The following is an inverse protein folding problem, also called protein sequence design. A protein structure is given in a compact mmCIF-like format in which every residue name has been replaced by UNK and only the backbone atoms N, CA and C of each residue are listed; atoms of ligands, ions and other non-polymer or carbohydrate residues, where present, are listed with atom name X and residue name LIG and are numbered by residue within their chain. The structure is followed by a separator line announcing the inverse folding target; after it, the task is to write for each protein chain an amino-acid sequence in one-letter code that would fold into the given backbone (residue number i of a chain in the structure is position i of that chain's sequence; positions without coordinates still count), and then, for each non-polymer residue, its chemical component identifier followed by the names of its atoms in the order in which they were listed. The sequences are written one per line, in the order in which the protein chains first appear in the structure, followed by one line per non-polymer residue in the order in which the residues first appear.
data_IF_647938457350
#
_entry.id   IF_647938457350
#
_cell.length_a   1.000
_cell.length_b   1.000
_cell.length_c   1.000
_cell.angle_alpha   90.00
_cell.angle_beta   90.00
_cell.angle_gamma   90.00
#
_symmetry.space_group_name_H-M   'P 1'
#
loop_
_entity.id
_entity.type
_entity.pdbx_description
1 polymer ?
#
# COMPACT_ATOMS: atom_id res chain seq x y z
N UNK A 1 3.68 -8.47 13.00
CA UNK A 1 4.84 -7.39 12.90
C UNK A 1 4.43 -6.31 13.87
N UNK A 2 5.36 -6.01 14.75
CA UNK A 2 5.09 -4.17 15.24
C UNK A 2 5.07 -3.09 14.25
N UNK A 3 3.89 -2.48 14.43
CA UNK A 3 3.63 -1.57 13.83
C UNK A 3 4.57 0.11 14.40
N UNK A 4 5.66 0.42 13.37
CA UNK A 4 6.26 1.33 14.04
C UNK A 4 4.93 2.90 14.04
N UNK A 5 5.40 3.84 15.72
CA UNK A 5 4.71 4.58 15.84
C UNK A 5 5.40 5.84 15.14
N UNK A 6 5.09 6.78 15.09
CA UNK A 6 5.16 8.58 14.50
C UNK A 6 6.57 8.77 15.90
N UNK A 7 6.32 8.61 17.42
CA UNK A 7 7.36 8.53 18.09
C UNK A 7 8.66 7.46 18.04
N UNK A 8 8.59 6.78 17.23
CA UNK A 8 9.62 5.51 16.87
C UNK A 8 10.39 6.23 15.86
N UNK A 9 9.55 6.28 14.80
CA UNK A 9 10.26 7.07 14.05
C UNK A 9 11.51 8.50 14.54
N UNK A 10 10.67 9.36 14.86
CA UNK A 10 11.60 10.53 15.37
C UNK A 10 12.46 9.96 16.02
N UNK A 11 12.52 8.45 16.90
CA UNK A 11 13.62 8.29 17.78
C UNK A 11 14.54 7.59 16.70
N UNK A 12 14.43 6.41 16.00
CA UNK A 12 15.78 6.03 15.53
C UNK A 12 15.82 6.71 14.02
N UNK A 13 15.07 8.01 13.47
CA UNK A 13 15.78 9.12 12.34
C UNK A 13 16.88 10.10 13.01
N UNK A 14 17.28 10.05 14.18
CA UNK A 14 18.75 10.33 14.99
C UNK A 14 19.30 9.40 14.56
N UNK A 15 19.34 8.22 14.08
CA UNK A 15 20.50 7.55 14.26
C UNK A 15 20.76 7.38 12.41
N UNK A 16 20.20 7.36 11.41
CA UNK A 16 20.05 7.02 10.08
C UNK A 16 20.85 7.63 9.00
N UNK A 17 21.27 8.98 9.20
CA UNK A 17 22.42 10.05 9.11
C UNK A 17 23.00 10.69 9.84
N UNK A 18 24.22 10.48 9.10
CA UNK A 18 25.18 11.82 9.70
C UNK A 18 25.22 12.62 8.62
N UNK A 19 26.09 13.72 9.44
CA UNK A 19 27.01 14.76 8.14
C UNK A 19 27.48 14.09 7.27
N UNK A 20 27.60 14.60 5.90
CA UNK A 20 28.21 13.19 4.76
C UNK A 20 28.42 11.89 4.77
N UNK A 21 27.07 11.67 5.27
CA UNK A 21 26.75 10.13 5.32
C UNK A 21 25.71 9.85 4.21
N UNK A 22 26.06 9.42 2.77
CA UNK A 22 24.92 9.61 1.74
C UNK A 22 24.72 7.69 1.23
N UNK A 23 24.57 7.41 0.49
CA UNK A 23 24.13 6.24 0.09
C UNK A 23 22.80 5.51 0.41
N UNK A 24 22.45 4.03 0.23
CA UNK A 24 21.15 3.73 0.47
C UNK A 24 20.69 2.73 1.73
N UNK A 25 21.98 2.76 2.64
CA UNK A 25 22.50 1.73 3.62
C UNK A 25 22.90 0.23 3.73
N UNK A 26 22.85 -0.44 2.41
CA UNK A 26 23.73 -1.39 2.36
C UNK A 26 25.31 -0.81 1.97
N UNK A 27 25.44 -0.17 1.77
CA UNK A 27 26.70 0.77 1.67
C UNK A 27 27.32 1.08 2.87
N UNK A 28 26.82 0.94 4.02
CA UNK A 28 26.53 1.76 5.57
C UNK A 28 28.08 0.66 5.63
N UNK A 29 29.25 1.08 6.15
CA UNK A 29 30.18 0.07 7.43
C UNK A 29 29.57 -0.48 8.03
N UNK A 30 29.55 -1.57 8.47
CA UNK A 30 29.52 -2.64 9.36
C UNK A 30 28.98 -1.78 10.68
N UNK A 31 30.01 -1.14 11.84
CA UNK A 31 29.83 -0.25 12.61
C UNK A 31 28.54 0.75 12.76
N UNK A 32 28.35 0.81 11.44
CA UNK A 32 27.15 2.19 11.15
C UNK A 32 25.88 1.29 11.07
N UNK A 33 25.63 0.05 10.77
CA UNK A 33 24.63 -1.24 10.07
C UNK A 33 24.29 -1.32 11.82
N UNK A 34 25.42 -2.07 12.87
CA UNK A 34 25.24 -2.70 13.97
C UNK A 34 24.93 -0.79 15.02
N UNK A 35 24.82 0.16 14.87
CA UNK A 35 24.54 1.21 15.53
C UNK A 35 22.78 1.68 15.05
N UNK A 36 22.81 1.30 13.71
CA UNK A 36 21.20 1.77 13.69
C UNK A 36 20.38 0.14 13.98
N UNK A 37 20.95 -0.78 13.80
CA UNK A 37 20.09 -2.15 14.12
C UNK A 37 19.83 -2.01 15.71
N UNK A 38 20.43 -1.42 16.37
CA UNK A 38 20.93 -1.27 18.01
C UNK A 38 19.56 -0.25 18.48
N UNK A 39 19.57 0.74 17.40
CA UNK A 39 18.44 2.01 17.58
C UNK A 39 17.25 1.23 17.52
N UNK A 40 17.10 0.12 15.90
CA UNK A 40 15.79 -0.05 15.93
C UNK A 40 15.30 -1.40 17.12
N UNK A 41 16.18 -2.08 17.33
CA UNK A 41 15.96 -2.75 18.66
C UNK A 41 15.47 -1.91 19.45
N UNK A 42 16.14 -1.12 20.17
CA UNK A 42 15.60 -0.19 21.59
C UNK A 42 14.22 0.55 20.91
N UNK A 43 13.87 0.86 19.96
CA UNK A 43 12.65 1.75 19.57
C UNK A 43 11.71 0.89 19.17
N UNK A 44 11.78 0.04 18.56
CA UNK A 44 10.46 -1.45 17.95
C UNK A 44 10.43 -0.95 16.56
N UNK A 45 11.53 -0.55 15.66
CA UNK A 45 11.47 -0.78 14.03
C UNK A 45 12.07 -1.62 13.89
N UNK A 46 12.01 -2.02 12.68
CA UNK A 46 12.98 -3.04 11.82
C UNK A 46 13.94 -2.99 11.09
N UNK A 47 15.09 -3.34 11.28
CA UNK A 47 16.22 -3.20 10.12
C UNK A 47 15.87 -2.21 8.99
N UNK A 48 15.09 -3.04 8.16
CA UNK A 48 14.37 -2.78 6.57
C UNK A 48 13.82 -1.88 6.79
N UNK A 49 12.93 -1.67 7.85
CA UNK A 49 11.77 -0.43 7.90
C UNK A 49 12.42 1.21 8.15
N UNK A 50 13.80 1.08 8.87
CA UNK A 50 14.85 2.11 9.11
C UNK A 50 15.26 2.42 7.95
N UNK A 51 16.31 1.38 7.02
CA UNK A 51 16.47 1.87 5.83
C UNK A 51 16.10 2.71 5.09
N UNK A 52 14.60 2.01 4.63
CA UNK A 52 13.79 2.88 4.24
C UNK A 52 13.03 4.10 4.50
N UNK A 53 13.16 4.39 5.83
CA UNK A 53 12.95 5.51 6.42
C UNK A 53 14.13 6.83 5.93
N UNK A 54 15.38 5.90 5.69
CA UNK A 54 16.82 6.49 5.98
C UNK A 54 16.71 6.81 4.25
N UNK A 55 15.86 6.25 3.31
CA UNK A 55 16.16 6.75 2.15
C UNK A 55 15.03 7.79 1.60
N UNK A 56 14.06 7.76 2.39
CA UNK A 56 12.94 8.48 2.37
C UNK A 56 13.79 10.16 2.80
N UNK A 57 14.08 10.20 3.86
CA UNK A 57 14.83 11.30 4.37
C UNK A 57 16.23 11.60 3.81
N UNK A 58 16.80 11.06 3.14
CA UNK A 58 17.97 11.35 2.03
C UNK A 58 17.22 12.20 1.21
N UNK A 59 16.14 11.77 0.64
CA UNK A 59 15.46 12.27 -0.41
C UNK A 59 14.76 13.55 0.07
N UNK A 60 14.45 13.99 0.63
CA UNK A 60 14.22 15.03 1.66
C UNK A 60 15.36 16.17 1.85
N UNK A 61 16.20 16.10 2.12
CA UNK A 61 17.49 16.77 1.82
C UNK A 61 17.20 17.40 0.38
N UNK A 62 17.96 18.78 0.67
CA UNK A 62 18.16 19.50 -0.62
C UNK A 62 19.06 18.66 -1.89
N UNK A 63 18.88 18.91 -2.82
CA UNK A 63 20.00 18.00 -3.53
C UNK A 63 19.59 16.42 -3.57
N UNK A 64 19.28 16.03 -2.06
CA UNK A 64 19.11 14.69 -2.06
C UNK A 64 18.55 13.76 -3.23
N UNK A 65 17.29 13.81 -3.73
CA UNK A 65 16.54 13.50 -4.88
C UNK A 65 17.80 12.42 -5.69
N UNK A 66 18.86 13.90 -6.14
CA UNK A 66 19.51 13.00 -7.19
C UNK A 66 20.67 12.11 -6.54
N UNK A 67 21.02 12.44 -5.53
CA UNK A 67 22.16 11.45 -4.71
C UNK A 67 21.53 10.33 -4.66
N UNK A 68 20.40 10.01 -4.44
CA UNK A 68 20.05 8.90 -4.06
C UNK A 68 19.65 8.51 -4.86
N UNK A 69 19.47 8.96 -6.08
CA UNK A 69 18.64 8.08 -7.79
C UNK A 69 19.59 7.75 -8.37
N UNK A 70 21.05 8.49 -8.38
CA UNK A 70 21.97 7.84 -8.56
C UNK A 70 23.53 6.97 -8.18
N UNK A 71 22.56 6.56 -7.33
CA UNK A 71 23.55 5.62 -6.79
C UNK A 71 23.75 4.25 -7.69
N UNK A 72 24.69 3.87 -8.03
CA UNK A 72 24.94 2.63 -9.00
C UNK A 72 24.62 1.25 -7.82
N UNK A 73 24.52 1.40 -6.73
CA UNK A 73 24.48 0.15 -5.81
C UNK A 73 23.17 -0.26 -5.85
N UNK A 74 22.18 0.18 -6.65
CA UNK A 74 20.82 -0.45 -5.88
C UNK A 74 19.95 -0.90 -7.56
N UNK A 75 20.61 -1.31 -9.08
CA UNK A 75 20.40 -0.95 -10.00
C UNK A 75 20.00 0.44 -10.98
N UNK A 76 19.70 0.57 -11.60
CA UNK A 76 19.41 1.78 -12.07
C UNK A 76 17.46 1.90 -12.43
N UNK A 77 17.15 2.55 -12.91
CA UNK A 77 15.50 3.27 -12.56
C UNK A 77 15.41 1.87 -13.18
N UNK A 78 15.61 0.65 -14.15
CA UNK A 78 15.05 -0.95 -13.99
C UNK A 78 14.94 -1.75 -12.85
N UNK A 79 16.56 -1.45 -12.23
CA UNK A 79 16.34 -2.51 -10.85
C UNK A 79 14.85 -2.14 -9.77
N UNK A 80 14.97 -0.91 -9.66
CA UNK A 80 13.52 -0.46 -8.82
C UNK A 80 12.53 -0.80 -9.50
N UNK A 81 11.86 -0.67 -10.91
CA UNK A 81 10.91 -1.32 -11.12
C UNK A 81 11.08 -2.82 -11.38
N UNK A 82 11.75 -3.86 -11.36
CA UNK A 82 12.01 -5.10 -11.72
C UNK A 82 11.23 -5.85 -9.60
N UNK A 83 12.08 -5.15 -8.77
CA UNK A 83 11.58 -5.19 -7.62
C UNK A 83 10.14 -4.82 -7.04
N UNK A 84 9.79 -3.63 -7.81
CA UNK A 84 8.53 -2.96 -7.53
C UNK A 84 7.10 -4.45 -8.26
N UNK A 85 7.78 -4.25 -9.66
CA UNK A 85 6.75 -5.99 -10.33
C UNK A 85 7.08 -7.25 -9.63
N UNK A 86 8.22 -7.72 -8.75
CA UNK A 86 7.94 -8.82 -8.05
C UNK A 86 7.28 -8.78 -7.00
N UNK A 87 7.13 -7.41 -6.27
CA UNK A 87 6.42 -7.10 -5.12
C UNK A 87 4.88 -7.57 -5.71
N UNK A 88 4.77 -6.63 -6.97
CA UNK A 88 3.02 -7.17 -7.16
C UNK A 88 2.49 -8.45 -7.64
N UNK A 89 3.58 -9.10 -7.85
CA UNK A 89 3.76 -10.56 -8.13
C UNK A 89 3.36 -11.50 -7.07
N UNK A 90 3.87 -10.91 -6.10
CA UNK A 90 4.00 -11.46 -4.48
C UNK A 90 2.21 -11.65 -3.96
N UNK A 91 1.29 -9.80 -4.30
CA UNK A 91 0.46 -9.74 -4.49
C UNK A 91 -0.56 -10.44 -4.60
N UNK A 92 -0.27 -10.22 -6.16
CA UNK A 92 -0.92 -11.21 -7.36
C UNK A 92 -1.23 -12.78 -6.61
N UNK A 93 -0.32 -13.25 -6.07
CA UNK A 93 -0.19 -14.78 -6.34
C UNK A 93 -1.06 -14.86 -4.79
N UNK A 94 -0.62 -13.91 -3.83
CA UNK A 94 -1.64 -14.27 -2.49
C UNK A 94 -3.03 -14.72 -2.92
N UNK A 95 -3.53 -13.01 -3.68
CA UNK A 95 -5.09 -13.00 -3.38
C UNK A 95 -5.08 -14.37 -4.63
N UNK A 96 -4.40 -14.75 -5.51
CA UNK A 96 -4.87 -15.90 -6.39
C UNK A 96 -5.04 -17.40 -5.41
N UNK A 97 -4.44 -17.64 -4.94
CA UNK A 97 -4.50 -18.54 -3.42
C UNK A 97 -5.70 -18.09 -2.29
N UNK A 98 -5.59 -17.32 -2.13
CA UNK A 98 -6.84 -16.91 -1.11
C UNK A 98 -8.19 -16.64 -1.57
N UNK A 99 -8.22 -16.20 -3.24
CA UNK A 99 -9.56 -16.20 -3.40
C UNK A 99 -10.15 -17.65 -4.38
N UNK A 100 -9.76 -18.88 -4.23
CA UNK A 100 -10.00 -20.19 -4.40
C UNK A 100 -11.57 -19.98 -4.76
N UNK A 101 -11.97 -20.60 -6.07
CA UNK A 101 -13.31 -20.70 -6.85
C UNK A 101 -13.72 -19.27 -6.99
N UNK A 102 -12.63 -18.09 -7.18
CA UNK A 102 -12.92 -17.07 -7.54
C UNK A 102 -12.48 -16.67 -8.68
N UNK A 103 -11.89 -17.21 -9.80
CA UNK A 103 -10.74 -16.80 -10.75
C UNK A 103 -10.93 -15.37 -11.61
N UNK A 104 -11.94 -14.57 -11.67
CA UNK A 104 -12.29 -13.51 -12.21
C UNK A 104 -12.35 -11.98 -11.13
N UNK A 105 -12.39 -12.47 -10.02
CA UNK A 105 -13.03 -11.44 -8.69
C UNK A 105 -12.13 -9.99 -8.75
N UNK A 106 -10.61 -10.27 -9.92
CA UNK A 106 -9.95 -8.97 -9.75
C UNK A 106 -8.79 -8.56 -11.02
N UNK A 107 -8.80 -7.50 -11.55
CA UNK A 107 -7.79 -7.07 -12.33
C UNK A 107 -6.37 -6.46 -11.92
N UNK A 108 -5.51 -7.25 -12.84
CA UNK A 108 -4.40 -6.27 -12.76
C UNK A 108 -3.76 -5.38 -13.19
N UNK A 109 -3.12 -4.60 -13.05
CA UNK A 109 -2.72 -3.26 -14.03
C UNK A 109 -2.58 -3.94 -15.63
N UNK A 110 -1.65 -4.33 -15.33
CA UNK A 110 -1.85 -5.11 -17.28
C UNK A 110 -3.07 -5.42 -18.12
N UNK A 111 -4.23 -6.08 -17.24
CA UNK A 111 -5.27 -6.54 -17.56
C UNK A 111 -6.19 -4.81 -17.48
N UNK A 112 -5.90 -4.63 -16.79
CA UNK A 112 -6.90 -3.07 -16.72
C UNK A 112 -6.67 -2.05 -18.43
N UNK A 113 -5.14 -1.87 -18.17
CA UNK A 113 -4.32 -1.71 -19.91
C UNK A 113 -5.45 -1.74 -20.48
N UNK A 114 -5.34 -3.08 -21.12
CA UNK A 114 -5.76 -4.08 -21.91
C UNK A 114 -7.33 -3.65 -22.54
N UNK A 115 -8.07 -3.36 -20.95
CA UNK A 115 -9.22 -3.43 -21.20
C UNK A 115 -9.46 -2.05 -21.96
N UNK A 116 -9.37 -0.73 -21.15
CA UNK A 116 -8.91 0.67 -21.43
C UNK A 116 -8.55 0.90 -22.70
N UNK A 117 -7.37 0.08 -23.76
CA UNK A 117 -6.71 0.20 -24.35
C UNK A 117 -7.96 -0.69 -25.37
N UNK A 118 -8.59 -1.37 -25.45
CA UNK A 118 -9.85 -2.13 -25.95
C UNK A 118 -10.85 -0.95 -26.33
N UNK A 119 -11.21 0.09 -25.17
CA UNK A 119 -12.74 0.70 -24.84
C UNK A 119 -13.60 0.03 -24.58
N UNK A 120 -13.29 -1.16 -23.57
CA UNK A 120 -14.61 -1.56 -22.53
C UNK A 120 -13.94 -0.69 -21.25
N UNK A 121 -13.42 0.04 -20.98
CA UNK A 121 -13.38 0.63 -20.01
C UNK A 121 -12.88 2.16 -20.14
N UNK A 122 -13.25 2.98 -19.35
CA UNK A 122 -12.87 4.46 -18.77
C UNK A 122 -11.35 4.50 -18.97
N UNK A 123 -10.72 5.46 -19.57
CA UNK A 123 -9.42 5.59 -19.35
C UNK A 123 -9.27 6.41 -18.06
N UNK A 124 -8.14 5.77 -16.82
CA UNK A 124 -8.27 6.23 -15.75
C UNK A 124 -6.96 6.32 -14.90
N UNK A 125 -7.14 6.16 -13.51
CA UNK A 125 -5.94 5.94 -12.74
C UNK A 125 -5.66 4.55 -12.51
N UNK A 126 -4.51 3.96 -12.75
CA UNK A 126 -4.33 2.03 -12.97
C UNK A 126 -3.81 1.80 -11.57
N UNK A 127 -4.89 1.32 -10.98
CA UNK A 127 -4.45 0.71 -9.71
C UNK A 127 -3.04 -0.93 -9.87
N UNK A 128 -2.28 -1.46 -9.15
CA UNK A 128 -1.78 -2.30 -9.28
C UNK A 128 -2.94 -3.87 -9.58
N UNK A 129 -4.12 -4.07 -8.54
CA UNK A 129 -4.82 -4.73 -8.42
C UNK A 129 -6.23 -3.47 -8.20
N UNK A 130 -7.62 -4.11 -9.17
CA UNK A 130 -8.58 -3.64 -9.36
C UNK A 130 -9.21 -4.74 -9.30
N UNK A 131 -10.15 -5.43 -8.00
CA UNK A 131 -11.47 -5.75 -7.63
C UNK A 131 -12.52 -5.53 -8.51
N UNK A 132 -13.16 -6.07 -9.23
CA UNK A 132 -14.38 -6.29 -10.10
C UNK A 132 -15.59 -6.33 -9.33
N UNK A 133 -15.49 -7.40 -7.86
CA UNK A 133 -17.00 -7.30 -6.96
C UNK A 133 -16.50 -7.01 -5.69
N UNK A 134 -17.32 -7.12 -4.70
CA UNK A 134 -17.20 -6.01 -3.44
C UNK A 134 -16.50 -7.82 -2.45
N UNK A 135 -15.13 -6.99 -1.78
CA UNK A 135 -14.78 -7.66 -0.77
C UNK A 135 -14.48 -7.60 0.33
N UNK A 136 -14.15 -8.12 1.32
CA UNK A 136 -13.83 -7.80 2.69
C UNK A 136 -12.12 -8.00 3.12
N UNK A 137 -11.38 -7.07 3.61
CA UNK A 137 -10.15 -7.25 3.86
C UNK A 137 -10.53 -7.46 4.85
N UNK A 138 -9.64 -8.28 6.18
CA UNK A 138 -9.30 -7.64 7.87
C UNK A 138 -10.79 -7.74 8.60
N UNK A 139 -12.17 -8.61 7.69
CA UNK A 139 -13.20 -8.19 8.36
C UNK A 139 -13.63 -6.62 8.20
N UNK A 140 -13.17 -6.03 7.44
CA UNK A 140 -13.75 -4.30 7.30
C UNK A 140 -14.11 -4.51 5.81
N UNK A 141 -15.09 -4.75 5.28
CA UNK A 141 -16.05 -4.55 4.19
C UNK A 141 -15.45 -3.73 4.02
N UNK A 142 -15.14 -3.56 2.71
CA UNK A 142 -14.41 -2.23 1.81
C UNK A 142 -15.34 -1.74 0.62
N UNK A 143 -16.43 -2.62 0.77
CA UNK A 143 -17.66 -1.96 -0.02
C UNK A 143 -19.28 -2.79 0.04
N UNK A 144 -20.08 -1.79 0.47
CA UNK A 144 -21.36 -2.69 0.43
C UNK A 144 -21.90 -1.51 -0.47
N UNK A 145 -22.75 -2.26 -1.33
CA UNK A 145 -24.44 -1.05 -2.01
C UNK A 145 -25.37 -1.33 -0.93
N UNK A 146 -25.77 -0.23 0.30
CA UNK A 146 -26.87 0.44 0.56
C UNK A 146 -27.61 1.28 0.11
N UNK A 147 -28.53 0.16 -0.59
CA UNK A 147 -30.12 0.84 -0.91
C UNK A 147 -31.05 1.20 -0.07
N UNK A 148 -30.74 3.13 0.50
CA UNK A 148 -31.74 3.73 1.04
C UNK A 148 -32.16 4.42 0.83
N UNK A 149 -33.18 4.26 0.58
CA UNK A 149 -34.40 5.70 0.07
C UNK A 149 -34.32 6.18 1.44
N UNK A 150 -33.92 7.70 1.58
CA UNK A 150 -34.51 8.76 2.45
C UNK A 150 -36.04 8.77 2.98
N UNK A 151 -36.52 8.15 3.88
CA UNK A 151 -37.46 7.77 4.60
C UNK A 151 -37.33 8.32 5.26
N UNK A 152 -38.12 9.57 6.04
CA UNK A 152 -37.94 10.49 7.51
C UNK A 152 -38.47 9.58 8.57
N UNK A 153 -37.79 8.71 9.31
CA UNK A 153 -38.22 8.18 10.40
C UNK A 153 -36.85 8.13 11.51
N UNK A 154 -36.69 8.52 13.08
CA UNK A 154 -35.54 8.23 13.84
C UNK A 154 -35.15 6.91 13.96
N UNK A 155 -33.93 6.89 14.24
CA UNK A 155 -33.41 5.82 15.40
C UNK A 155 -33.76 4.34 15.33
N UNK A 156 -32.40 3.72 14.86
CA UNK A 156 -31.67 2.80 15.79
C UNK A 156 -30.77 1.90 14.85
N UNK A 157 -29.29 1.82 14.78
CA UNK A 157 -28.26 0.83 14.28
C UNK A 157 -28.07 -0.15 15.28
N UNK A 158 -28.74 -1.30 14.51
CA UNK A 158 -28.27 -3.18 15.44
C UNK A 158 -27.75 -3.63 14.85
N UNK A 159 -26.23 -3.39 14.71
CA UNK A 159 -25.81 -4.75 13.45
C UNK A 159 -25.47 -5.87 14.58
N UNK A 160 -26.07 -6.78 14.13
CA UNK A 160 -26.10 -8.25 14.82
C UNK A 160 -26.88 -9.24 14.03
N UNK A 161 -26.26 -10.34 13.43
CA UNK A 161 -26.82 -11.80 13.83
C UNK A 161 -27.79 -12.20 12.66
N UNK A 162 -28.50 -11.66 11.49
CA UNK A 162 -29.32 -12.48 10.93
C UNK A 162 -29.02 -12.54 9.04
N UNK A 163 -28.00 -12.24 9.18
CA UNK A 163 -28.25 -12.53 7.38
C UNK A 163 -27.56 -13.29 6.47
N UNK A 164 -27.12 -14.46 7.54
CA UNK A 164 -26.55 -15.77 6.30
C UNK A 164 -27.65 -16.88 6.25
N UNK A 165 -28.78 -16.75 6.52
CA UNK A 165 -29.32 -17.53 6.75
C UNK A 165 -30.84 -17.14 5.51
N UNK A 166 -31.28 -17.06 4.87
CA UNK A 166 -31.98 -16.77 3.60
C UNK A 166 -32.17 -16.66 2.27
N UNK A 167 -31.98 -17.87 1.51
CA UNK A 167 -32.47 -17.98 0.69
C UNK A 167 -32.37 -17.60 -0.66
N UNK A 168 -32.46 -18.14 -1.91
CA UNK A 168 -32.17 -17.95 -3.03
C UNK A 168 -32.04 -16.94 -3.91
N UNK A 169 -31.29 -16.42 -4.85
CA UNK A 169 -31.16 -15.64 -5.68
C UNK A 169 -33.01 -15.57 -7.09
N UNK A 170 -33.66 -14.84 -7.02
CA UNK A 170 -34.33 -14.32 -7.67
C UNK A 170 -33.95 -13.10 -8.40
N UNK A 171 -34.37 -12.77 -9.65
CA UNK A 171 -33.99 -11.26 -10.07
C UNK A 171 -34.33 -10.44 -9.72
N UNK A 172 -34.40 -9.03 -9.27
CA UNK A 172 -35.05 -7.57 -9.76
C UNK A 172 -34.25 -6.98 -10.57
N UNK A 173 -35.20 -6.86 -11.63
CA UNK A 173 -34.45 -6.24 -12.80
C UNK A 173 -35.29 -4.84 -12.41
N UNK A 174 -34.61 -3.71 -12.15
CA UNK A 174 -34.86 -1.87 -12.81
C UNK A 174 -33.72 -1.43 -12.03
N UNK A 175 -32.56 -1.20 -12.88
CA UNK A 175 -32.10 0.40 -12.55
C UNK A 175 -31.40 1.00 -11.84
N UNK A 176 -30.09 0.46 -11.06
CA UNK A 176 -29.08 0.78 -11.09
C UNK A 176 -27.69 -0.26 -10.26
N UNK A 177 -26.75 -0.08 -11.52
CA UNK A 177 -25.94 -1.12 -10.60
C UNK A 177 -24.55 0.04 -10.62
N UNK A 178 -24.61 0.05 -9.28
CA UNK A 178 -23.35 0.98 -9.15
C UNK A 178 -22.26 -0.01 -9.07
N UNK A 179 -21.18 -0.80 -9.49
CA UNK A 179 -20.48 -1.75 -9.35
C UNK A 179 -19.32 -0.49 -9.39
N UNK A 180 -19.11 -0.54 -7.97
CA UNK A 180 -17.95 0.60 -7.21
C UNK A 180 -16.51 -0.33 -6.77
N UNK A 181 -15.54 0.16 -7.81
CA UNK A 181 -14.35 -1.34 -7.99
C UNK A 181 -13.91 -1.18 -6.28
N UNK A 182 -13.02 -2.61 -6.20
CA UNK A 182 -12.45 -2.25 -5.02
C UNK A 182 -11.04 -2.09 -5.33
N UNK A 183 -9.72 -1.35 -5.20
CA UNK A 183 -8.25 -1.03 -5.64
C UNK A 183 -7.03 -1.29 -4.59
N UNK A 184 -6.73 -2.28 -4.72
CA UNK A 184 -5.55 -1.99 -3.72
C UNK A 184 -3.94 -1.39 -4.85
N UNK A 185 -3.51 -1.11 -4.01
CA UNK A 185 -2.06 -0.22 -4.65
C UNK A 185 -0.98 -0.56 -4.06
N UNK A 186 0.24 -1.11 -4.48
CA UNK A 186 1.30 -1.98 -3.82
C UNK A 186 2.66 -0.82 -3.87
N UNK A 187 2.62 -0.59 -2.44
CA UNK A 187 4.57 0.08 -2.59
C UNK A 187 5.21 -0.81 -2.12
N UNK A 188 6.59 -0.47 -2.61
CA UNK A 188 7.57 -1.03 -1.74
C UNK A 188 8.55 -0.27 -0.45
N UNK A 189 8.05 0.61 -0.36
CA UNK A 189 8.57 1.21 0.65
C UNK A 189 8.01 1.44 1.82
N UNK A 190 8.51 1.67 3.08
CA UNK A 190 8.81 2.01 4.67
C UNK A 190 7.30 3.41 4.34
N UNK A 191 5.85 2.89 4.63
CA UNK A 191 5.28 4.37 4.59
C UNK A 191 5.10 5.23 5.96
N UNK A 192 6.05 6.72 5.92
CA UNK A 192 6.20 7.41 7.46
C UNK A 192 5.57 8.26 7.30
N UNK A 193 5.04 8.54 8.89
CA UNK A 193 4.00 9.86 9.35
C UNK A 193 4.73 10.98 8.98
N UNK A 194 6.38 10.61 9.18
CA UNK A 194 7.27 12.34 9.36
C UNK A 194 6.74 12.54 8.01
N UNK A 195 6.51 12.04 6.92
CA UNK A 195 6.97 12.85 5.64
C UNK A 195 5.52 12.50 4.79
N UNK A 196 4.57 12.34 5.11
CA UNK A 196 3.16 12.28 5.33
C UNK A 196 2.13 13.68 4.20
N UNK A 197 3.26 14.98 5.05
CA UNK A 197 2.94 15.78 4.42
C UNK A 197 3.64 16.78 3.36
N UNK A 198 4.63 15.90 2.80
CA UNK A 198 5.96 16.48 1.84
C UNK A 198 5.70 15.69 0.46
N UNK A 199 4.43 16.31 -0.36
CA UNK A 199 4.53 15.95 -1.61
C UNK A 199 5.25 15.67 -2.57
N UNK A 200 6.75 16.55 -2.00
CA UNK A 200 8.05 16.19 -3.25
C UNK A 200 8.25 14.46 -2.88
N UNK A 201 7.84 13.95 -1.74
CA UNK A 201 8.38 12.48 -1.73
C UNK A 201 7.29 11.10 -1.70
N UNK A 202 6.92 10.67 -1.81
CA UNK A 202 6.49 9.25 -2.36
C UNK A 202 5.26 8.98 -1.32
N UNK A 203 5.80 9.33 0.00
CA UNK A 203 4.82 9.13 1.32
C UNK A 203 4.03 9.93 1.02
N UNK A 204 4.39 11.23 0.80
CA UNK A 204 3.29 13.02 1.08
C UNK A 204 2.05 12.72 -0.14
N UNK A 205 2.58 11.73 -1.46
CA UNK A 205 1.39 11.56 -2.64
C UNK A 205 0.75 10.99 -2.14
N UNK A 206 0.38 9.54 -0.74
CA UNK A 206 -0.41 8.97 -0.67
C UNK A 206 -1.79 9.10 -0.45
N UNK A 207 -1.62 10.42 0.09
CA UNK A 207 -3.14 10.87 0.51
C UNK A 207 -3.70 11.40 -1.13
N UNK A 208 -3.44 12.11 -1.67
CA UNK A 208 -3.85 12.61 -3.19
C UNK A 208 -3.74 11.22 -3.87
N UNK A 209 -3.33 10.07 -3.85
CA UNK A 209 -3.60 9.22 -4.68
C UNK A 209 -4.63 8.43 -4.19
N UNK A 210 -5.20 8.09 -3.10
CA UNK A 210 -6.22 7.52 -2.49
C UNK A 210 -7.70 8.17 -2.64
N UNK A 211 -7.61 9.83 -2.40
CA UNK A 211 -8.45 10.34 -3.33
C UNK A 211 -9.33 10.50 -4.53
N UNK A 212 -7.68 10.21 -5.14
CA UNK A 212 -7.92 10.22 -7.28
C UNK A 212 -8.45 8.79 -7.27
N UNK A 213 -7.91 7.59 -6.71
CA UNK A 213 -8.59 6.31 -6.92
C UNK A 213 -10.55 6.34 -6.33
N UNK A 214 -10.70 6.88 -5.15
CA UNK A 214 -11.60 6.46 -4.40
C UNK A 214 -12.94 7.62 -5.69
N UNK A 215 -12.31 8.63 -5.50
CA UNK A 215 -12.85 9.79 -7.04
C UNK A 215 -13.00 8.90 -8.28
N UNK A 216 -12.70 7.84 -8.61
CA UNK A 216 -12.01 7.54 -9.94
C UNK A 216 -13.79 6.43 -9.72
N UNK A 217 -13.05 4.96 -8.78
CA UNK A 217 -13.53 4.05 -8.35
C UNK A 217 -14.98 4.08 -7.79
N UNK A 218 -15.25 4.85 -7.23
CA UNK A 218 -16.57 4.93 -6.06
C UNK A 218 -15.84 4.27 -4.67
N UNK A 219 -15.05 4.06 -4.20
CA UNK A 219 -15.07 3.11 -2.77
C UNK A 219 -13.75 3.56 -2.21
N UNK A 220 -13.44 3.07 -1.14
CA UNK A 220 -12.32 3.10 -0.01
C UNK A 220 -11.39 2.13 -0.48
N UNK A 221 -10.28 2.27 -1.35
CA UNK A 221 -9.27 1.25 -1.42
C UNK A 221 -8.44 1.06 -0.58
N UNK A 222 -7.30 0.05 -0.66
CA UNK A 222 -5.94 -0.59 0.13
C UNK A 222 -4.60 0.47 -0.36
N UNK A 223 -4.06 0.59 0.67
CA UNK A 223 -2.46 0.49 0.16
C UNK A 223 -1.88 -0.95 1.05
N UNK A 224 -0.92 -1.78 0.29
CA UNK A 224 -0.22 -2.79 0.69
C UNK A 224 1.01 -2.25 0.99
N UNK A 225 2.17 -2.43 2.16
CA UNK A 225 4.02 -1.64 2.19
C UNK A 225 4.27 -2.72 2.37
N UNK A 226 5.60 -2.96 1.29
CA UNK A 226 6.07 -3.98 1.46
C UNK A 226 7.25 -4.05 2.37
N UNK A 227 7.40 -3.09 2.62
CA UNK A 227 8.10 -2.49 4.06
C UNK A 227 7.49 -1.93 5.33
N UNK A 228 6.03 -1.82 5.78
CA UNK A 228 5.18 -1.99 6.17
C UNK A 228 5.10 -0.33 6.52
N UNK A 229 3.93 -0.08 7.61
CA UNK A 229 3.68 1.39 7.50
C UNK A 229 3.72 2.17 9.03
N UNK A 230 3.81 3.66 8.97
CA UNK A 230 3.65 3.87 10.79
C UNK A 230 2.19 3.96 11.45
N UNK A 231 1.65 3.06 12.27
CA UNK A 231 0.53 3.29 12.03
C UNK A 231 -0.22 4.92 12.37
N UNK A 232 0.60 5.58 12.54
CA UNK A 232 -0.14 7.00 12.50
C UNK A 232 -0.38 7.81 11.60
N UNK A 233 -0.03 6.87 10.58
CA UNK A 233 -0.09 7.53 9.76
C UNK A 233 -1.54 7.86 9.03
N UNK A 234 -2.42 6.74 10.24
CA UNK A 234 -3.83 6.94 9.72
C UNK A 234 -4.70 8.20 9.66
N UNK A 235 -3.54 8.82 10.39
CA UNK A 235 -4.46 10.48 10.36
C UNK A 235 -3.86 11.62 9.47
N UNK A 236 -2.46 10.99 8.95
CA UNK A 236 -2.81 11.68 7.42
C UNK A 236 -3.24 11.21 5.93
N UNK A 237 -3.02 9.78 6.19
CA UNK A 237 -3.68 8.93 4.85
C UNK A 237 -4.97 8.53 5.40
N UNK A 238 -6.08 9.42 5.04
CA UNK A 238 -7.54 8.92 5.47
C UNK A 238 -7.92 8.03 3.67
N UNK A 239 -9.47 7.49 4.33
CA UNK A 239 -10.13 6.78 2.91
C UNK A 239 -8.99 6.18 2.15
N UNK A 240 -8.10 5.38 2.90
CA UNK A 240 -7.81 3.97 1.89
C UNK A 240 -7.47 3.25 3.52
N UNK A 241 -7.54 1.81 3.38
CA UNK A 241 -6.94 0.68 3.99
C UNK A 241 -5.51 0.68 4.08
N UNK A 242 -4.61 0.87 5.35
CA UNK A 242 -3.28 0.54 5.22
C UNK A 242 -2.66 -0.43 5.45
N UNK A 243 -2.20 -1.68 4.63
CA UNK A 243 -1.59 -3.04 4.99
C UNK A 243 -0.31 -2.74 4.91
N UNK A 244 0.03 -3.90 5.80
CA UNK A 244 2.21 -4.43 5.75
C UNK A 244 1.81 -5.45 4.61
N UNK A 245 2.89 -6.23 4.12
CA UNK A 245 3.27 -6.99 3.25
C UNK A 245 3.18 -8.43 4.05
N UNK A 246 2.42 -8.38 4.96
CA UNK A 246 1.75 -10.43 5.63
C UNK A 246 0.75 -10.58 5.42
N UNK A 247 0.44 -12.07 5.16
CA UNK A 247 1.18 -12.78 4.68
C UNK A 247 1.70 -13.10 3.06
N UNK A 248 1.91 -12.24 2.54
CA UNK A 248 2.92 -12.32 1.44
C UNK A 248 4.33 -13.03 1.05
N UNK A 249 4.33 -14.24 0.55
CA UNK A 249 6.00 -14.56 -0.09
C UNK A 249 6.48 -13.38 -0.65
N UNK A 250 7.96 -13.23 -0.28
CA UNK A 250 8.80 -12.03 -0.20
C UNK A 250 9.87 -12.80 -1.12
N UNK A 251 9.82 -13.94 -1.15
CA UNK A 251 11.52 -14.96 -1.28
C UNK A 251 11.57 -14.53 -3.02
N UNK A 252 10.92 -14.01 -3.74
CA UNK A 252 12.05 -13.93 -5.34
C UNK A 252 12.60 -12.54 -4.50
N UNK A 253 11.30 -11.65 -4.37
CA UNK A 253 12.28 -9.99 -4.17
C UNK A 253 13.41 -10.04 -3.19
N UNK A 254 13.05 -10.68 -2.23
CA UNK A 254 14.63 -10.62 -1.11
C UNK A 254 15.90 -11.22 -2.02
N UNK A 255 15.88 -12.26 -2.50
CA UNK A 255 16.79 -13.01 -3.49
C UNK A 255 16.97 -11.90 -4.16
N UNK A 256 16.11 -11.38 -5.11
CA UNK A 256 16.82 -10.21 -6.29
C UNK A 256 17.24 -8.94 -5.48
N UNK A 257 16.63 -8.56 -4.34
CA UNK A 257 17.26 -7.71 -3.19
C UNK A 257 18.73 -8.01 -2.88
N UNK A 258 18.90 -8.99 -2.17
CA UNK A 258 20.53 -9.42 -1.34
C UNK A 258 21.66 -9.89 -3.13
N UNK A 259 21.23 -10.26 -4.38
CA UNK A 259 21.78 -10.60 -5.47
C UNK A 259 22.04 -8.83 -5.87
N UNK A 260 21.47 -7.63 -6.23
CA UNK A 260 21.50 -6.36 -6.74
C UNK A 260 22.36 -5.54 -5.64
#
# INVERSE_FOLDING_TARGET
MKVASKKCETKVSQFLHRRGEWGRGRDLPRHRKEEIAAACARHGMTMHQALSLRRTMLRSFKGGMGRVTHSSSMGGAKGQQQAATLFEKAVEAYLRTTTVGYQDVFLTEAELLAEMKAGRRRRGPTPDILFTRPVSINGHLVKWVSLGRKSRSTAHTVVSQQYLQLHSLRPFSSHMELIYDVQIDAKLFYASAMYAHNSKLPNGKLQAMAQRFNEHFGGKGAFVFGQGFCVDLKKSVTGALLLDATPLDLTDLNAFQDAS
#
